data_IF_952903905475
#
_entry.id   IF_952903905475
#
_cell.length_a   1.000
_cell.length_b   1.000
_cell.length_c   1.000
_cell.angle_alpha   90.00
_cell.angle_beta   90.00
_cell.angle_gamma   90.00
#
_symmetry.space_group_name_H-M   'P 1'
#
loop_
_entity.id
_entity.type
_entity.pdbx_description
1 polymer ?
#
# COMPACT_ATOMS: atom_id res chain seq x y z
N UNK A 1 15.27 -0.38 -5.36
CA UNK A 1 14.98 0.00 -4.01
C UNK A 1 15.09 -1.04 -2.99
N UNK A 2 15.79 -0.93 -1.55
CA UNK A 2 15.34 -1.96 -0.60
C UNK A 2 13.93 -2.32 -0.22
N UNK A 3 13.75 -3.37 0.35
CA UNK A 3 12.05 -3.51 1.26
C UNK A 3 11.80 -2.78 2.34
N UNK A 4 12.59 -2.05 2.98
CA UNK A 4 12.42 -0.93 3.81
C UNK A 4 12.06 0.33 3.25
N UNK A 5 12.72 0.80 2.13
CA UNK A 5 12.21 2.01 1.54
C UNK A 5 11.05 1.67 0.99
N UNK A 6 10.85 0.97 0.40
CA UNK A 6 9.52 0.38 -0.27
C UNK A 6 8.30 0.67 0.87
N UNK A 7 8.94 0.17 2.14
CA UNK A 7 7.71 -0.27 2.91
C UNK A 7 7.18 1.44 3.38
N UNK A 8 8.66 2.30 3.82
CA UNK A 8 8.55 3.54 4.06
C UNK A 8 7.63 4.44 2.77
N UNK A 9 7.88 4.20 1.38
CA UNK A 9 7.23 5.00 0.68
C UNK A 9 5.53 4.55 0.66
N UNK A 10 5.14 2.94 0.83
CA UNK A 10 4.08 2.97 1.21
C UNK A 10 3.20 3.60 2.70
N UNK A 11 3.86 3.94 3.20
CA UNK A 11 3.20 4.06 4.88
C UNK A 11 3.19 6.06 4.34
N UNK A 12 4.36 6.74 3.85
CA UNK A 12 4.19 7.99 3.49
C UNK A 12 2.81 8.19 2.44
N UNK A 13 2.87 7.01 1.74
CA UNK A 13 1.57 7.33 0.56
C UNK A 13 0.53 7.57 1.07
N UNK A 14 -0.34 6.62 2.08
CA UNK A 14 -0.80 6.26 2.71
C UNK A 14 -1.19 7.37 4.07
N UNK A 15 -0.08 7.97 4.71
CA UNK A 15 0.04 9.16 5.51
C UNK A 15 -0.82 10.46 4.87
N UNK A 16 -0.25 11.04 3.19
CA UNK A 16 -0.19 11.94 2.43
C UNK A 16 -1.78 12.45 2.48
N UNK A 17 -2.53 11.24 2.22
CA UNK A 17 -3.66 11.07 1.94
C UNK A 17 -5.16 11.14 3.40
N UNK A 18 -4.04 10.80 4.48
CA UNK A 18 -5.24 11.00 5.87
C UNK A 18 -4.48 11.66 6.71
N UNK A 19 -4.37 12.87 6.62
CA UNK A 19 -4.72 14.08 7.72
C UNK A 19 -4.04 13.83 8.72
N UNK A 20 -5.37 12.93 9.44
CA UNK A 20 -6.24 13.05 10.31
C UNK A 20 -4.98 11.81 11.24
N UNK A 21 -3.58 11.21 10.41
CA UNK A 21 -3.97 9.87 11.37
C UNK A 21 -3.22 10.06 12.36
N UNK A 22 -3.10 9.24 13.66
CA UNK A 22 -2.08 9.30 14.47
C UNK A 22 -0.77 8.93 14.25
N UNK A 23 0.33 9.83 15.38
CA UNK A 23 1.40 9.81 15.08
C UNK A 23 1.93 8.43 14.88
N UNK A 24 2.83 8.10 14.12
CA UNK A 24 2.95 6.50 14.37
C UNK A 24 2.10 5.43 13.74
N UNK A 25 1.14 6.13 12.52
CA UNK A 25 0.36 4.96 11.77
C UNK A 25 0.21 5.77 10.57
N UNK A 26 -0.17 4.11 9.61
CA UNK A 26 -0.03 3.18 9.96
C UNK A 26 0.97 2.21 10.08
N UNK A 27 0.93 1.54 10.99
CA UNK A 27 1.73 0.38 10.78
C UNK A 27 2.51 -0.85 9.45
N UNK A 28 2.94 -1.82 9.59
CA UNK A 28 3.04 -2.43 8.44
C UNK A 28 1.73 -3.56 8.13
N UNK A 29 1.13 -3.73 9.33
CA UNK A 29 0.23 -4.50 9.63
C UNK A 29 -0.90 -4.24 9.90
N UNK A 30 -1.36 -2.65 9.84
CA UNK A 30 -2.61 -2.20 10.16
C UNK A 30 -3.50 -3.02 8.90
N UNK A 31 -4.70 -2.90 9.16
CA UNK A 31 -5.91 -3.14 8.49
C UNK A 31 -6.33 -1.88 7.69
N UNK A 32 -5.38 -1.50 6.29
CA UNK A 32 -5.98 -0.30 5.90
C UNK A 32 -7.81 -0.27 5.66
N UNK A 33 -8.06 -1.42 4.83
CA UNK A 33 -9.92 -0.96 4.44
C UNK A 33 -10.40 -1.03 5.98
N UNK A 34 -10.41 -1.70 6.88
CA UNK A 34 -11.09 -1.94 7.75
C UNK A 34 -11.31 -0.54 9.01
N UNK A 35 -9.80 0.19 8.68
CA UNK A 35 -9.55 1.33 9.31
C UNK A 35 -9.90 2.94 8.16
N UNK A 36 -10.35 2.09 7.19
CA UNK A 36 -11.09 3.27 6.14
C UNK A 36 -9.07 4.24 6.05
N UNK A 37 -8.22 3.87 6.41
CA UNK A 37 -7.19 3.93 5.77
C UNK A 37 -6.81 4.35 4.60
N UNK A 38 -7.65 3.36 3.76
CA UNK A 38 -8.03 3.06 1.92
C UNK A 38 -8.94 2.92 1.27
N UNK A 39 -9.14 3.34 1.06
CA UNK A 39 -10.71 3.45 0.12
C UNK A 39 -10.74 2.54 -1.25
N UNK A 40 -12.04 2.34 -1.54
CA UNK A 40 -11.92 1.55 -3.23
C UNK A 40 -11.60 2.61 -4.45
N UNK A 41 -11.64 4.06 -3.89
CA UNK A 41 -11.24 4.93 -4.97
C UNK A 41 -9.29 4.59 -5.07
N UNK A 42 -9.19 5.29 -3.80
CA UNK A 42 -7.62 5.02 -3.80
C UNK A 42 -7.16 3.87 -3.81
N UNK A 43 -7.72 2.41 -3.90
CA UNK A 43 -7.05 1.68 -4.32
C UNK A 43 -6.46 1.72 -5.72
N UNK A 44 -7.14 2.49 -6.90
CA UNK A 44 -6.79 2.42 -8.18
C UNK A 44 -5.25 3.62 -8.25
N UNK A 45 -5.14 4.53 -7.20
CA UNK A 45 -4.41 5.39 -7.27
C UNK A 45 -2.92 4.40 -6.29
N UNK A 46 -3.67 3.64 -5.76
CA UNK A 46 -2.05 2.99 -5.22
C UNK A 46 -1.84 2.17 -6.05
N UNK A 47 -2.79 1.45 -6.73
CA UNK A 47 -2.08 0.63 -7.82
C UNK A 47 -0.93 1.13 -8.86
N UNK A 48 -1.44 2.08 -9.70
CA UNK A 48 -0.19 3.53 -10.38
C UNK A 48 0.74 4.06 -9.66
N UNK A 49 0.60 3.94 -8.12
CA UNK A 49 2.28 3.92 -7.37
C UNK A 49 3.09 3.04 -7.26
N UNK A 50 1.82 1.62 -7.18
CA UNK A 50 2.86 0.69 -6.90
C UNK A 50 3.90 0.04 -8.36
N UNK A 51 3.12 0.29 -9.51
CA UNK A 51 3.75 0.21 -11.06
C UNK A 51 4.85 1.39 -11.18
N UNK A 52 4.51 2.68 -10.44
CA UNK A 52 5.90 3.84 -10.37
C UNK A 52 6.99 2.89 -9.30
N UNK A 53 7.10 2.53 -8.01
CA UNK A 53 7.83 1.93 -7.16
C UNK A 53 8.69 0.86 -7.77
N UNK A 54 8.05 0.08 -8.92
CA UNK A 54 8.30 -0.67 -9.67
C UNK A 54 8.84 -0.94 -10.71
N UNK A 55 8.90 0.44 -11.17
CA UNK A 55 9.41 0.62 -12.47
C UNK A 55 8.80 -0.55 -13.19
N UNK A 56 7.28 -1.24 -13.37
CA UNK A 56 7.00 -2.13 -14.25
C UNK A 56 5.66 -2.15 -13.72
N UNK A 57 4.41 -2.50 -14.77
CA UNK A 57 3.07 -2.67 -14.52
C UNK A 57 3.21 -3.98 -13.67
N UNK A 58 1.44 -3.90 -12.98
CA UNK A 58 1.02 -5.05 -11.95
C UNK A 58 0.68 -6.27 -13.12
N UNK A 59 0.98 -7.29 -12.67
CA UNK A 59 0.14 -8.41 -13.47
C UNK A 59 -1.44 -8.43 -13.27
N UNK A 60 -2.51 -8.40 -13.46
CA UNK A 60 -3.87 -8.15 -13.12
C UNK A 60 -4.04 -9.73 -12.15
N UNK A 61 -3.63 -10.59 -13.06
CA UNK A 61 -3.53 -12.15 -12.00
C UNK A 61 -3.38 -11.89 -10.72
N UNK A 62 -2.27 -11.08 -10.21
CA UNK A 62 -1.55 -10.82 -8.93
C UNK A 62 -2.52 -10.15 -7.99
N UNK A 63 -3.83 -9.92 -8.60
CA UNK A 63 -4.88 -9.21 -7.83
C UNK A 63 -5.97 -9.89 -7.46
N UNK A 64 -5.16 -10.44 -5.70
CA UNK A 64 -6.08 -11.68 -4.68
C UNK A 64 -7.09 -10.97 -4.16
N UNK A 65 -7.63 -11.29 -3.46
CA UNK A 65 -8.33 -10.60 -2.29
C UNK A 65 -7.04 -10.28 -1.28
N UNK A 66 -7.20 -9.32 0.09
CA UNK A 66 -6.82 -9.01 1.13
C UNK A 66 -5.31 -8.44 0.64
N UNK A 67 -4.68 -8.40 -0.94
CA UNK A 67 -3.89 -7.66 -1.20
C UNK A 67 -3.35 -6.15 -0.67
N UNK A 68 -4.42 -5.82 -0.25
CA UNK A 68 -4.67 -4.32 0.04
C UNK A 68 -5.13 -4.25 1.64
N UNK A 69 -5.27 -5.50 2.30
CA UNK A 69 -5.40 -5.65 3.75
C UNK A 69 -4.65 -4.86 4.55
N UNK A 70 -3.04 -4.54 4.40
CA UNK A 70 -2.18 -4.26 5.33
C UNK A 70 -0.92 -4.13 4.09
N UNK A 71 0.01 -3.02 4.62
CA UNK A 71 1.63 -2.62 3.71
C UNK A 71 2.57 -3.83 3.13
N UNK A 72 2.26 -4.97 5.04
CA UNK A 72 2.74 -6.82 4.58
C UNK A 72 1.97 -7.14 3.39
N UNK A 73 0.82 -7.21 3.38
CA UNK A 73 0.18 -8.08 2.21
C UNK A 73 0.57 -7.19 1.07
N UNK A 74 0.41 -5.66 0.69
CA UNK A 74 1.09 -5.11 -0.23
C UNK A 74 2.34 -5.49 -1.09
N UNK A 75 2.99 -5.42 -0.02
CA UNK A 75 4.86 -5.49 -0.17
C UNK A 75 5.06 -7.30 -0.61
N UNK A 76 4.10 -8.04 0.07
CA UNK A 76 4.19 -9.71 -0.39
C UNK A 76 3.70 -9.67 -1.39
N UNK A 77 3.18 -9.11 -2.27
CA UNK A 77 2.29 -9.77 -3.38
C UNK A 77 2.70 -8.95 -4.74
N UNK A 78 3.82 -7.70 -4.18
CA UNK A 78 4.34 -6.73 -5.41
C UNK A 78 5.51 -6.71 -5.74
N UNK A 79 6.25 -6.63 -4.69
CA UNK A 79 7.88 -6.46 -4.11
C UNK A 79 8.67 -7.95 -3.59
N UNK A 80 8.21 -9.24 -4.12
CA UNK A 80 8.70 -10.31 -3.36
C UNK A 80 10.66 -10.39 -4.25
#
# INVERSE_FOLDING_TARGET
MTDTEVREALRSWIAERNPDLPAGEPSDDTPLIERRYLTSLQVTDLLLYVEELRQAPIDPASLRPGVFRSIDAIHSAFFP
#
